data_IF_932833400441
#
_entry.id   IF_932833400441
#
_cell.length_a   1.000
_cell.length_b   1.000
_cell.length_c   1.000
_cell.angle_alpha   90.00
_cell.angle_beta   90.00
_cell.angle_gamma   90.00
#
_symmetry.space_group_name_H-M   'P 1'
#
loop_
_entity.id
_entity.type
_entity.pdbx_description
1 polymer ?
#
# COMPACT_ATOMS: atom_id res chain seq x y z
N UNK A 1 9.34 2.43 9.03
CA UNK A 1 8.87 3.53 8.46
C UNK A 1 7.86 3.33 7.39
N UNK A 2 6.85 4.09 7.26
CA UNK A 2 5.41 3.89 6.12
C UNK A 2 5.48 5.06 5.10
N UNK A 3 5.36 4.55 4.14
CA UNK A 3 6.06 5.74 3.09
C UNK A 3 4.11 5.74 1.89
N UNK A 4 3.92 7.04 2.15
CA UNK A 4 2.69 6.70 0.80
C UNK A 4 3.12 7.22 -0.34
N UNK A 5 2.76 6.31 -1.48
CA UNK A 5 2.55 6.83 -3.10
C UNK A 5 1.88 6.26 -3.76
N UNK A 6 1.04 8.03 -4.17
CA UNK A 6 0.08 7.78 -4.51
C UNK A 6 -1.03 6.82 -3.85
N UNK A 7 -2.28 7.74 -3.40
CA UNK A 7 -3.28 7.03 -2.35
C UNK A 7 -4.99 7.49 -3.15
N UNK A 8 -4.99 8.09 -3.80
CA UNK A 8 -6.34 8.72 -4.47
C UNK A 8 -6.68 8.70 -5.69
N UNK A 9 -6.28 7.55 -6.74
CA UNK A 9 -6.84 7.03 -7.59
C UNK A 9 -7.59 5.59 -7.93
N UNK A 10 -9.02 5.24 -7.73
CA UNK A 10 -9.57 4.20 -7.59
C UNK A 10 -10.23 4.33 -9.13
N UNK A 11 -10.47 3.13 -9.51
CA UNK A 11 -11.34 2.85 -10.45
C UNK A 11 -12.08 1.34 -10.66
N UNK A 12 -13.03 1.16 -10.58
CA UNK A 12 -14.01 -0.08 -11.44
C UNK A 12 -13.87 -0.74 -12.47
N UNK A 13 -12.74 0.31 -13.25
CA UNK A 13 -12.52 -0.79 -14.89
C UNK A 13 -11.35 -1.58 -14.41
N UNK A 14 -11.14 -2.57 -15.63
CA UNK A 14 -10.06 -3.46 -15.46
C UNK A 14 -8.52 -3.19 -15.58
N UNK A 15 -7.47 -3.01 -14.90
CA UNK A 15 -6.27 -2.53 -14.96
C UNK A 15 -5.35 -3.88 -14.68
N UNK A 16 -3.88 -3.77 -15.87
CA UNK A 16 -3.20 -4.45 -15.64
C UNK A 16 -2.57 -4.38 -14.30
N UNK A 17 -2.64 -5.64 -13.27
CA UNK A 17 -1.65 -5.57 -12.32
C UNK A 17 -0.98 -6.57 -12.52
N UNK A 18 -0.36 -7.42 -13.44
CA UNK A 18 0.04 -8.66 -13.73
C UNK A 18 1.46 -8.42 -12.47
N UNK A 19 2.13 -7.62 -13.35
CA UNK A 19 3.54 -7.06 -12.53
C UNK A 19 3.19 -7.41 -10.93
N UNK A 20 2.37 -6.94 -9.72
CA UNK A 20 2.25 -6.92 -8.65
C UNK A 20 1.53 -8.19 -8.30
N UNK A 21 0.44 -8.95 -9.25
CA UNK A 21 0.13 -10.11 -8.50
C UNK A 21 0.96 -11.20 -8.34
N UNK A 22 1.84 -11.23 -8.50
CA UNK A 22 2.79 -12.45 -8.76
C UNK A 22 3.13 -12.20 -7.21
N UNK A 23 3.76 -11.26 -6.60
CA UNK A 23 4.07 -11.37 -5.07
C UNK A 23 2.95 -10.96 -4.24
N UNK A 24 1.39 -11.19 -4.90
CA UNK A 24 0.42 -10.49 -3.81
C UNK A 24 0.53 -12.04 -2.37
N UNK A 25 0.58 -11.54 -1.56
CA UNK A 25 0.31 -12.46 -0.21
C UNK A 25 -0.66 -12.81 0.23
N UNK A 26 -1.50 -11.77 0.01
CA UNK A 26 -2.90 -11.33 0.72
C UNK A 26 -3.84 -11.08 0.03
N UNK A 27 -4.53 -11.48 -0.44
CA UNK A 27 -5.72 -10.79 -1.75
C UNK A 27 -6.98 -10.87 -1.30
N UNK A 28 -7.78 -9.83 -0.44
CA UNK A 28 -8.71 -9.41 0.07
C UNK A 28 -10.09 -8.76 -0.86
N UNK A 29 -9.04 -8.40 -2.49
CA UNK A 29 -10.19 -7.47 -3.13
C UNK A 29 -9.65 -8.19 -4.47
N UNK A 30 -10.77 -7.84 -5.10
CA UNK A 30 -11.04 -7.63 -6.92
C UNK A 30 -9.96 -6.97 -7.35
N UNK A 31 -8.60 -7.47 -7.35
CA UNK A 31 -7.71 -7.05 -8.38
C UNK A 31 -7.70 -7.01 -9.47
N UNK A 32 -8.52 -7.51 -10.39
CA UNK A 32 -8.79 -7.05 -11.76
C UNK A 32 -9.01 -5.59 -11.91
N UNK A 33 -10.30 -4.90 -11.13
CA UNK A 33 -10.29 -3.57 -10.70
C UNK A 33 -9.34 -2.78 -9.74
N UNK A 34 -8.99 -1.42 -9.94
CA UNK A 34 -8.56 -0.62 -9.18
C UNK A 34 -8.68 0.11 -8.24
N UNK A 35 -9.61 -0.52 -7.40
CA UNK A 35 -10.73 -0.53 -6.15
C UNK A 35 -9.66 -0.69 -5.03
N UNK A 36 -8.71 -0.59 -4.80
CA UNK A 36 -8.30 -0.84 -3.23
C UNK A 36 -6.54 -0.74 -3.24
N UNK A 37 -6.29 -0.49 -2.12
CA UNK A 37 -4.64 -0.16 -1.58
C UNK A 37 -3.93 -1.35 -1.20
N UNK A 38 -2.52 -1.23 -2.20
CA UNK A 38 -1.73 -2.20 -1.97
C UNK A 38 -0.88 -1.86 -0.63
N UNK A 39 -0.47 -3.09 0.16
CA UNK A 39 0.40 -2.71 1.12
C UNK A 39 1.92 -4.11 0.94
N UNK A 40 2.62 -2.85 1.05
CA UNK A 40 3.88 -3.71 0.43
C UNK A 40 5.07 -3.38 0.87
N UNK A 41 5.58 -4.45 1.15
CA UNK A 41 7.21 -4.76 2.05
C UNK A 41 8.08 -5.72 1.36
N UNK A 42 9.44 -5.71 1.33
CA UNK A 42 10.55 -6.67 1.49
C UNK A 42 9.91 -7.71 2.44
N UNK A 43 11.21 -8.73 2.35
CA UNK A 43 10.95 -10.08 2.77
C UNK A 43 11.83 -9.31 4.59
N UNK A 44 12.19 -8.73 4.45
CA UNK A 44 12.80 -8.16 5.74
C UNK A 44 11.60 -7.28 6.84
N UNK A 45 11.23 -6.52 5.96
CA UNK A 45 9.97 -5.86 6.58
C UNK A 45 8.55 -6.55 6.75
N UNK A 46 8.27 -7.92 6.31
CA UNK A 46 7.36 -8.87 6.46
C UNK A 46 6.81 -8.84 7.67
N UNK A 47 7.78 -8.88 8.95
CA UNK A 47 7.30 -9.13 10.43
C UNK A 47 7.03 -8.16 10.99
N UNK A 48 7.33 -6.46 10.29
CA UNK A 48 7.03 -5.65 10.57
C UNK A 48 5.81 -5.00 9.63
N UNK A 49 5.10 -5.01 9.11
CA UNK A 49 4.01 -5.41 8.39
C UNK A 49 3.11 -5.99 9.12
N UNK A 50 3.43 -7.28 9.86
CA UNK A 50 2.31 -8.05 10.20
C UNK A 50 1.67 -7.30 11.69
N UNK A 51 2.97 -6.33 12.26
CA UNK A 51 2.44 -5.89 13.38
C UNK A 51 1.08 -4.92 13.26
N UNK A 52 0.81 -4.26 12.06
CA UNK A 52 -0.33 -3.54 11.60
C UNK A 52 -1.95 -3.90 12.12
N UNK A 53 -1.74 -5.24 11.55
CA UNK A 53 -3.05 -6.03 11.71
C UNK A 53 -4.09 -5.69 11.66
N UNK A 54 -4.00 -5.22 9.99
CA UNK A 54 -5.01 -4.67 9.11
C UNK A 54 -6.58 -5.54 9.04
N UNK A 55 -6.21 -6.91 9.42
CA UNK A 55 -7.75 -7.72 8.97
C UNK A 55 -8.31 -7.19 10.56
N UNK A 56 -7.64 -6.94 11.56
CA UNK A 56 -8.45 -6.16 13.24
C UNK A 56 -9.15 -4.94 12.57
N UNK A 57 -8.89 -4.18 11.80
CA UNK A 57 -9.52 -2.85 11.79
C UNK A 57 -10.77 -2.77 11.14
N UNK A 58 -11.73 -2.41 11.56
CA UNK A 58 -12.38 -1.84 11.04
C UNK A 58 -12.89 -1.15 9.74
N UNK A 59 -12.32 -1.20 8.58
CA UNK A 59 -11.88 -0.83 7.73
C UNK A 59 -13.09 -0.19 6.97
N UNK A 60 -12.77 0.50 6.00
CA UNK A 60 -13.73 0.98 4.85
C UNK A 60 -13.13 1.02 3.10
N UNK A 61 -12.32 0.51 2.99
CA UNK A 61 -11.21 0.60 2.41
C UNK A 61 -10.91 -1.12 1.84
N UNK A 62 -10.96 -1.79 0.87
CA UNK A 62 -10.29 -3.53 0.59
C UNK A 62 -8.61 -2.79 0.44
N UNK A 63 -8.46 -3.79 0.77
CA UNK A 63 -6.68 -3.51 0.45
C UNK A 63 -6.02 -4.85 -0.05
N UNK A 64 -5.06 -5.05 -0.58
CA UNK A 64 -3.88 -6.25 -0.51
C UNK A 64 -2.71 -6.06 -0.24
N UNK A 65 -2.11 -7.42 0.46
CA UNK A 65 -0.23 -7.51 1.07
C UNK A 65 0.25 -8.02 -0.48
N UNK A 66 1.43 -7.19 -0.68
CA UNK A 66 2.09 -7.79 -1.36
C UNK A 66 3.59 -8.33 -0.87
N UNK A 67 4.70 -8.61 -1.35
CA UNK A 67 5.71 -8.94 -0.29
C UNK A 67 7.09 -9.07 -1.48
N UNK A 68 7.65 -8.06 -2.46
CA UNK A 68 8.64 -7.95 -3.48
C UNK A 68 9.91 -7.85 -2.89
N UNK A 69 10.14 -8.87 -3.24
CA UNK A 69 11.80 -9.47 -3.72
C UNK A 69 12.70 -8.74 -3.35
N UNK A 70 13.81 -8.39 -2.97
CA UNK A 70 15.01 -7.76 -2.93
C UNK A 70 16.27 -8.39 -3.53
N UNK A 71 16.86 -8.05 -4.98
CA UNK A 71 16.41 -6.46 -5.36
C UNK A 71 15.74 -6.48 -6.35
N UNK A 72 14.54 -6.39 -6.50
CA UNK A 72 13.84 -6.32 -7.49
C UNK A 72 12.89 -4.72 -7.24
N UNK A 73 13.57 -3.70 -8.11
CA UNK A 73 13.35 -2.20 -7.28
C UNK A 73 12.30 -1.32 -8.33
N UNK A 74 11.96 -2.18 -9.25
CA UNK A 74 11.33 -1.15 -10.36
C UNK A 74 10.05 -1.07 -10.32
N UNK A 75 9.00 -2.12 -9.65
CA UNK A 75 7.45 -2.62 -9.91
C UNK A 75 7.01 -1.63 -8.38
N UNK A 76 7.64 -0.93 -7.90
CA UNK A 76 6.90 -0.30 -6.72
C UNK A 76 8.20 0.62 -6.43
N UNK A 77 8.64 1.43 -7.08
CA UNK A 77 9.38 2.31 -6.92
C UNK A 77 9.16 3.61 -5.76
N UNK A 78 9.88 3.83 -5.05
CA UNK A 78 9.58 4.90 -3.81
C UNK A 78 10.60 5.24 -2.55
N UNK A 79 10.12 5.85 -1.76
CA UNK A 79 10.96 6.56 -0.86
C UNK A 79 11.76 5.32 -0.29
N UNK A 80 10.37 4.45 0.03
CA UNK A 80 10.93 3.19 0.81
C UNK A 80 12.29 2.37 0.47
N UNK A 81 12.16 2.54 -0.87
CA UNK A 81 13.56 1.72 -1.26
C UNK A 81 15.07 1.98 -0.50
N UNK A 82 14.82 3.53 -0.17
CA UNK A 82 15.77 3.90 0.39
C UNK A 82 16.07 2.75 2.00
N UNK A 83 15.18 2.71 2.91
CA UNK A 83 15.08 2.50 3.53
C UNK A 83 15.42 0.79 3.85
N UNK A 84 14.59 0.30 2.68
CA UNK A 84 14.95 -1.16 2.51
C UNK A 84 16.90 -1.58 2.06
N UNK A 85 17.68 -0.63 1.64
CA UNK A 85 18.52 -0.86 1.21
C UNK A 85 19.54 -0.20 2.33
N UNK A 86 19.46 0.57 3.22
CA UNK A 86 19.92 0.31 4.54
C UNK A 86 19.52 -0.21 5.36
N UNK A 87 18.80 -1.15 5.81
CA UNK A 87 18.11 -2.28 6.25
C UNK A 87 17.29 -2.05 7.10
N UNK A 88 16.62 -0.86 7.11
CA UNK A 88 15.62 -0.45 8.08
C UNK A 88 14.21 -0.59 7.34
N UNK A 89 13.41 -1.43 8.18
CA UNK A 89 11.59 -1.32 8.01
C UNK A 89 11.31 -0.72 7.35
N UNK A 90 10.48 -0.56 6.34
CA UNK A 90 9.79 0.25 5.54
C UNK A 90 8.44 -0.67 5.17
N UNK A 91 6.82 0.12 4.65
CA UNK A 91 5.97 -0.25 3.89
C UNK A 91 5.96 0.70 3.14
N UNK A 92 5.70 0.06 2.15
CA UNK A 92 4.67 1.13 1.22
C UNK A 92 3.20 0.97 1.21
N UNK A 93 2.55 2.21 1.50
CA UNK A 93 0.93 2.19 1.08
C UNK A 93 0.26 2.92 -0.44
N UNK A 94 0.03 2.35 -1.11
CA UNK A 94 -0.15 2.61 -2.44
C UNK A 94 -1.19 2.21 -3.16
N UNK A 95 -2.15 2.91 -3.94
CA UNK A 95 -2.80 3.10 -5.07
C UNK A 95 -2.84 2.37 -5.99
N UNK A 96 -1.16 1.89 -6.56
CA UNK A 96 -0.81 1.29 -7.93
C UNK A 96 -0.99 2.42 -8.69
N UNK A 97 -0.78 3.20 -8.43
CA UNK A 97 -1.34 4.29 -9.72
C UNK A 97 -0.48 4.11 -10.65
N UNK A 98 0.44 3.74 -10.98
CA UNK A 98 1.95 3.75 -11.93
C UNK A 98 1.52 2.62 -13.14
N UNK A 99 -0.02 1.31 -12.51
CA UNK A 99 -0.45 0.57 -13.63
C UNK A 99 -1.69 1.38 -13.69
N UNK A 100 -2.16 1.95 -12.94
CA UNK A 100 -3.67 2.28 -13.39
C UNK A 100 -4.07 3.71 -13.08
N UNK A 101 -3.48 4.32 -13.19
CA UNK A 101 -3.86 6.29 -13.72
C UNK A 101 -3.30 6.65 -15.00
N UNK A 102 -4.12 6.34 -15.32
CA UNK A 102 -3.52 6.95 -17.03
C UNK A 102 -2.85 8.65 -17.09
N UNK A 103 -3.58 9.39 -16.08
CA UNK A 103 -3.10 10.79 -16.21
C UNK A 103 -1.79 11.06 -15.27
N UNK A 104 -1.19 9.38 -14.41
CA UNK A 104 -0.04 9.56 -13.90
C UNK A 104 1.52 10.10 -14.27
N UNK A 105 2.00 11.07 -13.86
CA UNK A 105 2.97 11.87 -14.00
C UNK A 105 3.03 12.99 -14.97
N UNK A 106 1.34 13.31 -15.83
CA UNK A 106 1.18 14.37 -16.50
C UNK A 106 0.40 15.68 -15.56
N UNK A 107 0.18 16.77 -16.49
CA UNK A 107 -0.69 17.63 -15.79
C UNK A 107 -1.85 17.44 -15.95
N UNK A 108 -2.84 16.25 -16.26
CA UNK A 108 -3.88 15.80 -16.17
C UNK A 108 -4.07 14.85 -14.78
N UNK A 109 -3.19 14.95 -13.64
CA UNK A 109 -3.58 14.28 -12.66
C UNK A 109 -3.41 15.27 -11.53
N UNK A 110 -4.84 15.70 -11.70
CA UNK A 110 -5.43 16.79 -10.93
C UNK A 110 -6.24 15.76 -9.95
N UNK A 111 -6.78 17.28 -8.77
CA UNK A 111 -7.66 16.76 -7.61
C UNK A 111 -9.14 16.29 -8.25
N UNK A 112 -9.83 16.55 -9.08
CA UNK A 112 -10.77 16.59 -10.19
C UNK A 112 -10.82 14.54 -10.50
N UNK A 113 -9.75 13.84 -10.53
CA UNK A 113 -9.49 12.38 -11.03
C UNK A 113 -8.78 11.60 -9.38
N UNK A 114 -9.31 12.49 -8.00
CA UNK A 114 -8.73 11.49 -7.13
C UNK A 114 -9.78 11.52 -6.03
N UNK A 115 -9.83 10.45 -5.53
CA UNK A 115 -11.13 10.17 -4.79
C UNK A 115 -10.42 10.35 -3.05
N UNK A 116 -11.11 11.65 -2.79
CA UNK A 116 -10.52 12.32 -1.46
C UNK A 116 -11.17 11.45 -0.17
N UNK A 117 -12.38 10.74 -0.67
CA UNK A 117 -12.75 10.06 0.56
C UNK A 117 -12.20 8.57 1.05
N UNK A 118 -12.05 8.15 -0.27
CA UNK A 118 -10.79 6.78 -0.19
C UNK A 118 -9.60 6.84 0.32
N UNK A 119 -9.41 8.33 -0.08
CA UNK A 119 -7.98 8.77 0.40
C UNK A 119 -7.91 8.89 2.35
N UNK A 120 -9.20 9.26 2.52
CA UNK A 120 -9.32 9.59 4.05
C UNK A 120 -9.48 8.00 4.69
N UNK A 121 -10.10 6.56 3.86
CA UNK A 121 -10.12 5.60 4.53
C UNK A 121 -9.06 5.19 4.86
N UNK A 122 -7.87 5.59 3.63
CA UNK A 122 -6.67 4.72 3.69
C UNK A 122 -5.34 5.14 4.98
N UNK A 123 -5.81 6.41 4.90
CA UNK A 123 -5.19 7.39 5.80
C UNK A 123 -5.75 6.59 7.54
N UNK A 124 -7.26 6.35 7.43
CA UNK A 124 -7.84 6.27 8.60
C UNK A 124 -7.43 4.58 9.04
N UNK A 125 -7.35 3.93 8.36
CA UNK A 125 -6.85 2.37 8.24
C UNK A 125 -5.08 2.34 8.65
N UNK A 126 -4.43 3.18 8.35
CA UNK A 126 -3.15 3.26 8.85
C UNK A 126 -2.76 4.01 10.22
N UNK A 127 -3.23 4.96 10.43
CA UNK A 127 -3.82 5.48 12.05
C UNK A 127 -4.03 4.65 12.96
N UNK A 128 -5.39 3.66 12.94
CA UNK A 128 -6.03 3.19 13.30
C UNK A 128 -5.03 2.12 13.47
N UNK A 129 -4.59 1.51 12.83
CA UNK A 129 -3.04 0.13 12.75
C UNK A 129 -2.12 0.47 13.56
N UNK A 130 -1.97 1.79 13.48
CA UNK A 130 -0.65 2.22 14.67
C UNK A 130 -1.34 2.14 16.05
N UNK A 131 -2.57 3.18 16.42
CA UNK A 131 -3.47 2.98 17.68
C UNK A 131 -3.42 1.59 18.11
N UNK A 132 -3.74 0.71 17.33
CA UNK A 132 -4.08 -0.98 18.08
C UNK A 132 -2.77 -1.54 18.14
N UNK A 133 -1.78 -0.88 17.20
CA UNK A 133 0.12 -1.45 17.69
C UNK A 133 0.17 -1.27 19.41
N UNK A 134 0.33 0.19 19.38
CA UNK A 134 1.12 0.81 20.49
C UNK A 134 0.00 0.88 21.75
N UNK A 135 -0.94 0.40 21.44
CA UNK A 135 -1.41 -0.27 22.45
C UNK A 135 -1.08 -1.90 23.26
N UNK A 136 -0.69 -2.57 22.49
CA UNK A 136 0.16 -3.89 22.42
C UNK A 136 1.62 -3.53 22.98
N UNK A 137 1.61 -3.24 24.76
CA UNK A 137 2.49 -2.96 25.39
C UNK A 137 3.63 -3.46 25.11
N UNK A 138 3.98 -4.50 24.66
CA UNK A 138 5.38 -5.34 23.99
C UNK A 138 5.85 -4.56 22.63
N UNK A 139 5.63 -2.93 21.96
CA UNK A 139 5.86 -3.10 20.65
C UNK A 139 7.02 -2.12 20.81
N UNK A 140 7.87 -1.81 21.87
CA UNK A 140 8.71 -0.89 21.97
C UNK A 140 9.79 -1.72 22.44
N UNK A 141 9.56 -3.57 22.78
CA UNK A 141 10.60 -4.30 23.24
C UNK A 141 10.95 -5.00 22.23
#
# INVERSE_FOLDING_TARGET
>A
MINYEMIGYFTNENVDLSKLSMFITKKQADISKGNFIAMVCDEQSQKFMNKFNFEKIDKKIEYVEAMIPTPINQITASDHLNFWKFGYKAIMVTDTAHFRNPNYHTQNDTLETIDVNKMYYVVDLIVESIKKMTKNKNFFN
#
